data_IF_480494313692
#
_entry.id   IF_480494313692
#
_cell.length_a   1.000
_cell.length_b   1.000
_cell.length_c   1.000
_cell.angle_alpha   90.00
_cell.angle_beta   90.00
_cell.angle_gamma   90.00
#
_symmetry.space_group_name_H-M   'P 1'
#
loop_
_entity.id
_entity.type
_entity.pdbx_description
1 polymer ?
#
# COMPACT_ATOMS: atom_id res chain seq x y z
N UNK A 1 -6.15 -11.72 12.08
CA UNK A 1 -6.73 -10.22 11.16
C UNK A 1 -5.97 -10.45 9.94
N UNK A 2 -6.71 -10.55 8.70
CA UNK A 2 -6.17 -10.64 7.17
C UNK A 2 -4.60 -9.33 7.53
N UNK A 3 -4.07 -9.56 6.55
CA UNK A 3 -2.73 -8.60 6.69
C UNK A 3 -3.23 -7.39 6.08
N UNK A 4 -3.13 -5.81 6.66
CA UNK A 4 -2.96 -5.02 6.07
C UNK A 4 -2.52 -4.47 4.74
N UNK A 5 -2.90 -3.87 3.77
CA UNK A 5 -1.74 -3.39 2.87
C UNK A 5 -1.10 -2.93 3.22
N UNK A 6 -0.40 -1.59 4.28
CA UNK A 6 0.63 -1.29 5.04
C UNK A 6 1.88 -2.88 4.88
N UNK A 7 1.05 -3.65 5.99
CA UNK A 7 2.02 -4.72 6.34
C UNK A 7 2.44 -5.33 5.24
N UNK A 8 2.04 -5.89 3.76
CA UNK A 8 1.78 -6.21 2.77
C UNK A 8 2.98 -5.39 1.89
N UNK A 9 3.01 -4.14 1.61
CA UNK A 9 3.66 -3.42 1.19
C UNK A 9 5.25 -3.17 1.92
N UNK A 10 5.24 -3.42 3.08
CA UNK A 10 6.50 -3.30 3.95
C UNK A 10 7.43 -4.96 3.91
N UNK A 11 5.78 -6.15 3.91
CA UNK A 11 6.94 -7.08 3.41
C UNK A 11 7.29 -7.12 1.63
N UNK A 12 6.96 -7.04 1.10
CA UNK A 12 7.02 -6.22 -0.50
C UNK A 12 8.63 -5.97 -0.66
N UNK A 13 8.67 -4.69 0.25
CA UNK A 13 10.04 -3.88 0.14
C UNK A 13 11.21 -5.08 0.79
N UNK A 14 10.39 -5.06 2.37
CA UNK A 14 11.78 -6.60 2.89
C UNK A 14 12.28 -7.79 1.52
N UNK A 15 11.07 -7.99 1.09
CA UNK A 15 11.63 -9.11 0.24
C UNK A 15 12.68 -8.51 -1.00
N UNK A 16 12.07 -7.23 -1.37
CA UNK A 16 13.07 -6.34 -2.31
C UNK A 16 14.33 -6.68 -2.00
N UNK A 17 14.51 -6.47 -1.16
CA UNK A 17 16.31 -5.76 -0.07
C UNK A 17 16.51 -7.06 0.09
N UNK A 18 16.19 -8.34 -0.41
CA UNK A 18 16.82 -9.72 -0.01
C UNK A 18 16.58 -10.19 1.22
N UNK A 19 15.82 -9.77 1.97
CA UNK A 19 15.32 -10.34 3.23
C UNK A 19 14.29 -11.28 2.99
N UNK A 20 14.29 -12.72 3.67
CA UNK A 20 13.42 -13.54 3.81
C UNK A 20 11.90 -12.87 4.63
N UNK A 21 10.69 -12.95 3.69
CA UNK A 21 9.12 -12.20 4.24
C UNK A 21 8.91 -12.29 5.65
N UNK A 22 9.10 -13.32 6.07
CA UNK A 22 9.22 -14.08 7.53
C UNK A 22 10.61 -13.95 8.36
N UNK A 23 11.63 -13.06 8.13
CA UNK A 23 12.64 -12.88 9.21
C UNK A 23 12.70 -11.78 10.02
N UNK A 24 12.92 -12.66 11.20
CA UNK A 24 12.94 -12.03 12.84
C UNK A 24 14.46 -11.49 12.81
N UNK A 25 14.64 -10.34 13.22
CA UNK A 25 15.70 -9.58 13.86
C UNK A 25 15.29 -9.04 14.97
N UNK A 26 15.63 -9.79 16.64
CA UNK A 26 15.79 -9.02 17.35
C UNK A 26 14.07 -9.04 17.77
N UNK A 27 13.75 -10.07 18.30
CA UNK A 27 12.85 -10.68 18.08
C UNK A 27 11.29 -9.84 17.54
N UNK A 28 11.59 -9.05 16.59
CA UNK A 28 10.95 -8.32 15.83
C UNK A 28 10.96 -8.62 14.35
N UNK A 29 9.98 -8.70 13.28
CA UNK A 29 9.60 -9.07 12.04
C UNK A 29 10.12 -7.96 11.58
N UNK A 30 11.62 -8.27 10.62
CA UNK A 30 12.25 -7.24 10.28
C UNK A 30 11.68 -6.26 8.65
N UNK A 31 10.25 -7.12 8.10
CA UNK A 31 9.81 -6.20 7.38
C UNK A 31 8.63 -4.84 7.97
N UNK A 32 9.01 -4.70 9.24
CA UNK A 32 8.17 -4.11 10.61
C UNK A 32 8.88 -2.73 10.06
N UNK A 33 10.55 -2.87 9.92
CA UNK A 33 11.02 -1.44 9.68
C UNK A 33 11.15 -1.12 8.30
N UNK A 34 10.34 -1.93 7.53
CA UNK A 34 9.84 -1.02 6.58
C UNK A 34 8.52 -0.07 6.20
N UNK A 35 8.05 -0.14 7.09
CA UNK A 35 6.70 0.61 7.68
C UNK A 35 6.84 2.00 7.01
N UNK A 36 7.91 3.02 7.33
CA UNK A 36 8.32 4.42 6.77
C UNK A 36 7.60 4.15 5.06
N UNK A 37 8.45 3.76 4.77
CA UNK A 37 8.85 3.18 3.36
C UNK A 37 7.54 3.08 2.92
N UNK A 38 7.05 1.64 3.06
CA UNK A 38 5.61 1.58 2.38
C UNK A 38 4.62 2.64 2.86
N UNK A 39 4.51 3.53 3.52
CA UNK A 39 3.99 4.09 3.88
C UNK A 39 3.71 5.61 2.65
N UNK A 40 5.05 5.90 2.79
CA UNK A 40 5.36 6.73 1.89
C UNK A 40 5.22 6.71 0.43
N UNK A 41 5.68 5.51 0.16
CA UNK A 41 4.47 5.03 -1.44
C UNK A 41 3.43 5.15 -1.83
N UNK A 42 2.79 4.91 -0.46
CA UNK A 42 0.92 4.82 -0.21
C UNK A 42 0.97 6.44 -0.71
N UNK A 43 1.54 7.08 0.35
CA UNK A 43 0.90 8.69 0.17
C UNK A 43 1.41 8.94 -0.91
N UNK A 44 2.57 8.42 -1.97
CA UNK A 44 2.98 8.87 -3.16
C UNK A 44 2.53 8.70 -4.50
N UNK A 45 1.21 7.52 -4.35
CA UNK A 45 0.37 7.42 -4.98
C UNK A 45 -1.18 7.50 -4.88
N UNK A 46 -1.44 8.50 -3.33
CA UNK A 46 -2.32 8.74 -2.77
C UNK A 46 -3.22 9.74 -3.90
N UNK A 47 -2.90 10.50 -4.87
CA UNK A 47 -3.41 10.96 -5.94
C UNK A 47 -2.88 10.21 -7.35
N UNK A 48 -4.38 9.75 -7.96
CA UNK A 48 -4.23 8.33 -8.88
C UNK A 48 -3.90 9.80 -10.40
N UNK A 49 -3.38 8.94 -11.09
CA UNK A 49 -2.84 9.36 -12.51
C UNK A 49 -4.51 9.47 -13.16
N UNK A 50 -4.10 10.18 -14.59
CA UNK A 50 -5.41 10.30 -15.57
C UNK A 50 -5.56 9.15 -16.21
N UNK A 51 -4.26 8.38 -16.36
CA UNK A 51 -4.64 7.04 -16.82
C UNK A 51 -5.13 5.95 -15.88
N UNK A 52 -4.50 5.92 -14.19
CA UNK A 52 -5.30 5.34 -13.35
C UNK A 52 -7.26 5.40 -13.47
N UNK A 53 -7.71 6.80 -13.40
CA UNK A 53 -8.77 7.34 -13.28
C UNK A 53 -9.50 6.55 -14.78
N UNK A 54 -9.00 6.81 -15.72
CA UNK A 54 -9.43 6.04 -17.73
C UNK A 54 -9.43 4.66 -17.15
N UNK A 55 -8.87 4.32 -16.60
CA UNK A 55 -8.37 2.53 -16.00
C UNK A 55 -9.80 2.41 -15.80
N UNK A 56 -10.61 2.72 -14.68
CA UNK A 56 -11.43 2.81 -13.53
C UNK A 56 -13.15 2.77 -14.53
N UNK A 57 -13.16 3.90 -15.29
CA UNK A 57 -14.36 3.90 -15.59
C UNK A 57 -14.43 3.11 -17.32
N UNK A 58 -13.38 2.15 -17.63
CA UNK A 58 -14.07 1.11 -18.53
C UNK A 58 -14.15 0.01 -17.82
N UNK A 59 -14.59 -0.19 -16.38
CA UNK A 59 -15.27 -1.27 -15.87
C UNK A 59 -16.54 -0.79 -15.26
N UNK A 60 -16.88 0.15 -14.86
CA UNK A 60 -18.15 0.80 -14.49
C UNK A 60 -18.67 2.43 -14.52
N UNK A 61 -19.64 1.84 -15.37
CA UNK A 61 -20.66 3.25 -15.15
C UNK A 61 -20.53 4.44 -14.40
N UNK A 62 -19.87 3.91 -12.99
CA UNK A 62 -19.70 5.21 -11.75
C UNK A 62 -18.55 5.63 -12.17
N UNK A 63 -18.75 7.03 -12.25
CA UNK A 63 -17.59 7.58 -11.94
C UNK A 63 -16.40 7.04 -10.98
N UNK A 64 -15.10 6.43 -11.23
CA UNK A 64 -14.40 5.92 -10.03
C UNK A 64 -13.65 7.21 -9.75
N UNK A 65 -14.13 7.93 -8.84
CA UNK A 65 -13.80 8.93 -8.76
C UNK A 65 -12.20 9.07 -7.79
N UNK A 66 -11.50 10.05 -8.35
CA UNK A 66 -9.99 10.34 -7.49
C UNK A 66 -10.27 10.43 -6.16
N UNK A 67 -11.78 10.68 -5.32
CA UNK A 67 -12.06 10.87 -4.10
C UNK A 67 -12.01 9.15 -3.69
N UNK A 68 -12.63 8.26 -4.01
CA UNK A 68 -13.46 6.81 -3.78
C UNK A 68 -11.47 6.04 -3.79
N UNK A 69 -10.62 6.55 -4.80
CA UNK A 69 -9.28 5.92 -4.41
C UNK A 69 -8.18 6.96 -3.37
N UNK A 70 -8.90 8.16 -2.99
CA UNK A 70 -8.34 8.65 -1.90
C UNK A 70 -8.78 7.86 -0.82
N UNK A 71 -9.87 7.85 -0.60
CA UNK A 71 -10.29 7.25 0.88
C UNK A 71 -10.06 6.00 1.13
N UNK A 72 -9.70 5.29 0.01
CA UNK A 72 -9.40 4.31 -0.23
C UNK A 72 -8.07 3.33 0.69
N UNK A 73 -6.67 4.52 0.06
CA UNK A 73 -5.52 4.91 0.52
C UNK A 73 -4.83 5.93 1.42
N UNK A 74 -6.21 6.23 2.01
CA UNK A 74 -6.65 6.84 3.45
C UNK A 74 -6.52 5.95 4.40
N UNK A 75 -7.92 4.79 3.91
CA UNK A 75 -8.35 3.58 5.15
C UNK A 75 -6.97 2.82 5.22
N UNK A 76 -5.99 2.74 4.10
CA UNK A 76 -4.93 1.41 3.89
C UNK A 76 -3.74 2.33 5.00
N UNK A 77 -3.72 3.62 5.07
CA UNK A 77 -2.68 3.90 5.50
C UNK A 77 -3.09 4.77 7.77
N UNK A 78 -4.58 4.43 7.64
CA UNK A 78 -5.05 4.30 8.97
C UNK A 78 -4.74 2.95 9.59
N UNK A 79 -4.90 1.87 9.24
CA UNK A 79 -4.26 0.89 9.30
C UNK A 79 -3.54 0.14 9.80
N UNK A 80 -2.33 1.09 10.51
CA UNK A 80 -1.45 0.57 11.00
C UNK A 80 -0.62 2.31 11.50
#
# INVERSE_FOLDING_TARGET
>A
MPMTPLERAARALCRLDGHPENATMDRKPLWADYLPEARAVLQAIREPSVSMLSAADRHDKRDASADAWRAMIDAALAEG
#
